data_IF_966652800525
#
_entry.id   IF_966652800525
#
_cell.length_a   1.000
_cell.length_b   1.000
_cell.length_c   1.000
_cell.angle_alpha   90.00
_cell.angle_beta   90.00
_cell.angle_gamma   90.00
#
_symmetry.space_group_name_H-M   'P 1'
#
loop_
_entity.id
_entity.type
_entity.pdbx_description
1 polymer ?
#
# COMPACT_ATOMS: atom_id res chain seq x y z
N UNK A 1 -17.62 -10.86 9.94
CA UNK A 1 -17.56 -12.18 9.04
C UNK A 1 -16.20 -12.45 8.10
N UNK A 2 -14.92 -11.30 7.86
CA UNK A 2 -13.50 -11.77 7.18
C UNK A 2 -12.91 -12.47 8.83
N UNK A 3 -12.52 -12.37 9.73
CA UNK A 3 -11.99 -13.25 11.09
C UNK A 3 -12.55 -14.56 11.40
N UNK A 4 -14.09 -14.78 10.56
CA UNK A 4 -14.42 -16.27 10.46
C UNK A 4 -13.78 -16.39 9.76
N UNK A 5 -13.97 -15.94 7.96
CA UNK A 5 -13.68 -16.90 7.08
C UNK A 5 -11.91 -17.28 6.87
N UNK A 6 -11.44 -16.32 7.32
CA UNK A 6 -10.00 -16.94 7.71
C UNK A 6 -9.74 -17.76 8.26
N UNK A 7 -11.00 -18.67 9.18
CA UNK A 7 -10.14 -19.87 9.91
C UNK A 7 -8.69 -19.61 10.59
N UNK A 8 -8.50 -18.79 10.95
CA UNK A 8 -7.12 -18.01 11.56
C UNK A 8 -7.06 -17.59 13.07
N UNK A 9 -8.20 -16.99 13.64
CA UNK A 9 -8.57 -16.32 14.96
C UNK A 9 -9.52 -17.06 15.89
N UNK A 10 -9.22 -17.47 16.94
CA UNK A 10 -9.95 -17.80 18.33
C UNK A 10 -11.00 -16.98 18.53
N UNK A 11 -12.00 -17.33 19.24
CA UNK A 11 -13.08 -16.10 19.74
C UNK A 11 -12.82 -15.16 20.83
N UNK A 12 -11.08 -15.21 21.40
CA UNK A 12 -11.09 -14.34 22.45
C UNK A 12 -10.39 -13.12 21.19
N UNK A 13 -9.29 -13.46 20.52
CA UNK A 13 -9.15 -12.63 19.15
C UNK A 13 -9.91 -12.16 18.76
N UNK A 14 -10.65 -12.52 18.27
CA UNK A 14 -11.86 -11.82 17.19
C UNK A 14 -12.57 -10.88 18.16
N UNK A 15 -12.60 -11.07 19.14
CA UNK A 15 -13.32 -9.94 20.09
C UNK A 15 -12.06 -9.17 21.08
N UNK A 16 -10.93 -9.00 21.29
CA UNK A 16 -9.77 -8.24 21.21
C UNK A 16 -9.65 -7.43 20.10
N UNK A 17 -9.56 -7.76 18.34
CA UNK A 17 -9.68 -7.37 17.72
C UNK A 17 -10.74 -6.25 17.24
N UNK A 18 -12.03 -6.88 17.60
CA UNK A 18 -13.12 -5.93 17.52
C UNK A 18 -13.00 -4.58 18.49
N UNK A 19 -12.30 -4.64 19.91
CA UNK A 19 -12.18 -3.90 20.62
C UNK A 19 -11.69 -2.82 20.13
N UNK A 20 -10.29 -3.31 19.44
CA UNK A 20 -9.08 -2.42 19.00
C UNK A 20 -9.81 -1.52 18.02
N UNK A 21 -10.33 -2.11 16.79
CA UNK A 21 -10.72 -1.68 16.04
C UNK A 21 -11.97 -0.39 16.24
N UNK A 22 -12.87 -1.01 17.23
CA UNK A 22 -13.81 0.17 18.20
C UNK A 22 -13.25 1.25 18.89
N UNK A 23 -12.21 1.31 19.45
CA UNK A 23 -11.54 2.28 20.48
C UNK A 23 -10.65 2.72 19.86
N UNK A 24 -9.75 2.26 19.18
CA UNK A 24 -8.64 2.86 18.57
C UNK A 24 -8.44 3.24 16.89
N UNK A 25 -9.37 3.35 16.33
CA UNK A 25 -9.66 2.91 14.71
C UNK A 25 -10.55 3.64 14.62
N UNK A 26 -11.86 3.28 15.03
CA UNK A 26 -13.05 3.76 14.25
C UNK A 26 -13.40 5.71 14.34
N UNK A 27 -13.00 5.98 16.08
CA UNK A 27 -12.71 7.55 15.97
C UNK A 27 -11.97 8.24 15.17
N UNK A 28 -10.84 7.74 14.50
CA UNK A 28 -9.79 7.86 13.74
C UNK A 28 -10.33 8.53 12.11
N UNK A 29 -11.67 7.65 12.25
CA UNK A 29 -11.90 7.30 10.38
C UNK A 29 -12.32 8.71 9.91
N UNK A 30 -12.60 9.75 10.18
CA UNK A 30 -13.45 10.61 9.78
C UNK A 30 -14.93 10.72 10.27
N UNK A 31 -15.72 11.85 9.67
CA UNK A 31 -17.29 11.81 9.88
C UNK A 31 -17.49 10.70 9.10
N UNK A 32 -19.25 10.37 9.55
CA UNK A 32 -19.75 9.37 9.10
C UNK A 32 -20.06 9.91 7.73
N UNK A 33 -19.64 8.72 6.27
CA UNK A 33 -19.83 9.35 5.21
C UNK A 33 -21.26 10.45 4.61
N UNK A 34 -21.95 10.45 5.23
CA UNK A 34 -23.35 11.01 4.83
C UNK A 34 -22.88 12.94 5.67
N UNK A 35 -22.01 12.77 6.55
CA UNK A 35 -21.46 13.90 7.02
C UNK A 35 -20.35 14.27 6.63
N UNK A 36 -19.00 13.66 5.91
CA UNK A 36 -18.11 13.72 5.53
C UNK A 36 -18.14 15.04 4.54
N UNK A 37 -17.03 16.04 4.38
CA UNK A 37 -17.00 16.97 3.45
C UNK A 37 -16.33 16.31 1.67
N UNK A 38 -16.21 15.13 2.04
CA UNK A 38 -15.90 14.43 0.95
C UNK A 38 -15.81 13.22 1.25
N UNK A 39 -15.12 11.93 -0.07
CA UNK A 39 -14.98 10.77 0.10
C UNK A 39 -13.37 10.54 0.75
N UNK A 40 -12.74 9.70 1.09
CA UNK A 40 -11.36 9.27 1.07
C UNK A 40 -11.02 8.73 -0.42
N UNK A 41 -9.61 9.30 -0.27
CA UNK A 41 -9.03 9.14 -1.75
C UNK A 41 -8.24 7.86 -1.58
N UNK A 42 -8.18 7.36 -0.59
CA UNK A 42 -7.32 5.46 -0.12
C UNK A 42 -7.86 4.65 -1.21
N UNK A 43 -9.19 4.34 -0.99
CA UNK A 43 -9.51 3.46 -1.83
C UNK A 43 -10.54 4.10 -2.78
N UNK A 44 -10.80 2.92 -3.81
CA UNK A 44 -11.65 2.95 -4.88
C UNK A 44 -13.16 3.12 -4.32
N UNK A 45 -13.84 2.68 -3.74
CA UNK A 45 -15.00 3.12 -3.03
C UNK A 45 -14.72 4.14 -2.49
N UNK A 46 -14.40 5.05 -2.27
CA UNK A 46 -13.92 6.46 -1.04
C UNK A 46 -14.36 5.82 0.60
N UNK A 47 -13.77 4.86 0.55
CA UNK A 47 -13.89 4.56 2.45
C UNK A 47 -12.59 4.69 2.92
N UNK A 48 -12.93 5.38 4.13
CA UNK A 48 -11.24 5.83 4.67
C UNK A 48 -10.71 4.41 5.44
N UNK A 49 -11.16 3.29 5.01
CA UNK A 49 -10.87 2.01 5.34
C UNK A 49 -10.77 1.07 4.56
N UNK A 50 -9.56 0.09 4.68
CA UNK A 50 -9.25 -1.04 3.65
C UNK A 50 -8.91 -2.23 4.12
N UNK A 51 -9.25 -3.62 4.02
CA UNK A 51 -9.28 -4.89 4.61
C UNK A 51 -8.11 -5.31 3.59
N UNK A 52 -7.03 -6.04 4.29
CA UNK A 52 -6.16 -7.08 3.46
C UNK A 52 -6.30 -8.41 4.11
N UNK A 53 -5.60 -9.55 3.19
CA UNK A 53 -5.86 -10.68 3.92
C UNK A 53 -4.10 -10.92 3.35
N UNK A 54 -2.81 -10.89 4.06
CA UNK A 54 -1.95 -11.54 4.02
C UNK A 54 -2.01 -13.21 3.98
N UNK A 55 -1.94 -14.07 2.96
CA UNK A 55 -2.03 -15.56 3.02
C UNK A 55 -0.42 -15.95 2.60
N UNK A 56 -0.34 -17.10 3.54
CA UNK A 56 0.69 -17.97 3.75
C UNK A 56 0.76 -19.25 3.65
N UNK A 57 1.29 -19.99 3.51
CA UNK A 57 0.81 -21.62 3.20
C UNK A 57 0.34 -21.87 4.61
N UNK A 58 1.07 -21.73 5.59
CA UNK A 58 0.84 -21.93 7.16
C UNK A 58 -0.04 -20.75 8.08
N UNK A 59 -0.65 -19.73 7.13
CA UNK A 59 -0.97 -18.99 8.54
C UNK A 59 -1.66 -17.83 7.66
N UNK A 60 -2.84 -17.52 7.69
CA UNK A 60 -3.19 -16.31 6.99
C UNK A 60 -3.56 -15.25 8.40
N UNK A 61 -3.23 -13.73 7.48
CA UNK A 61 -3.20 -12.37 8.24
C UNK A 61 -4.26 -11.54 8.28
N UNK A 62 -5.30 -11.43 8.45
CA UNK A 62 -5.79 -10.10 8.05
C UNK A 62 -4.83 -8.91 8.50
N UNK A 63 -5.26 -7.87 7.73
CA UNK A 63 -4.79 -6.73 8.01
C UNK A 63 -6.34 -5.40 7.82
N UNK A 64 -5.84 -4.46 8.39
CA UNK A 64 -6.73 -3.28 7.82
C UNK A 64 -5.76 -2.06 7.50
N UNK A 65 -5.81 -1.53 6.81
CA UNK A 65 -5.31 -0.43 6.91
C UNK A 65 -6.22 1.29 6.52
N UNK A 66 -5.92 1.63 7.36
CA UNK A 66 -7.24 3.07 7.23
C UNK A 66 -6.26 4.62 7.04
N UNK A 67 -7.11 5.73 6.18
CA UNK A 67 -6.44 7.37 6.60
C UNK A 67 -6.56 7.63 7.82
N UNK A 68 -5.42 8.43 8.15
CA UNK A 68 -5.36 9.09 9.75
C UNK A 68 -6.67 10.45 9.25
N UNK A 69 -7.98 10.34 9.27
CA UNK A 69 -8.94 11.47 9.43
C UNK A 69 -8.87 12.23 10.44
N UNK A 70 -9.03 11.74 11.39
CA UNK A 70 -9.37 12.35 12.76
C UNK A 70 -10.94 12.52 13.02
N UNK A 71 -11.18 13.14 14.33
CA UNK A 71 -12.60 13.06 14.12
C UNK A 71 -13.52 14.22 13.31
N UNK A 72 -12.65 15.31 12.79
CA UNK A 72 -13.56 15.92 11.80
C UNK A 72 -13.09 15.90 10.35
N UNK A 73 -12.47 15.32 10.45
CA UNK A 73 -12.62 14.97 8.63
C UNK A 73 -11.83 16.18 7.51
N UNK A 74 -10.16 16.10 6.95
CA UNK A 74 -10.01 16.77 6.23
C UNK A 74 -10.33 18.68 6.06
N UNK A 75 -11.24 19.04 7.28
CA UNK A 75 -11.24 20.39 7.62
C UNK A 75 -10.80 21.74 7.52
N UNK A 76 -10.80 22.27 7.02
CA UNK A 76 -10.76 23.86 6.73
C UNK A 76 -9.21 24.36 7.28
N UNK A 77 -9.28 23.96 8.73
CA UNK A 77 -8.03 24.10 9.86
C UNK A 77 -7.12 23.10 9.67
N UNK A 78 -6.96 21.58 8.66
CA UNK A 78 -6.62 20.84 8.93
C UNK A 78 -6.73 19.60 7.32
N UNK A 79 -6.55 20.45 6.26
CA UNK A 79 -7.35 19.82 4.60
C UNK A 79 -6.74 18.46 4.24
N UNK A 80 -5.05 18.59 5.12
CA UNK A 80 -4.77 17.14 4.50
C UNK A 80 -5.21 15.91 6.01
N UNK A 81 -5.29 16.36 6.71
CA UNK A 81 -5.24 15.73 8.34
C UNK A 81 -3.59 15.82 8.91
N UNK A 82 -2.83 16.72 8.67
CA UNK A 82 -1.30 16.60 8.85
C UNK A 82 -1.07 16.72 10.51
N UNK A 83 -2.17 17.47 10.77
CA UNK A 83 -1.80 17.25 12.27
C UNK A 83 -2.77 16.03 13.19
N UNK A 84 -3.59 15.90 12.74
CA UNK A 84 -4.30 14.87 12.74
C UNK A 84 -3.96 13.34 12.65
N UNK A 85 -2.73 13.01 12.37
CA UNK A 85 -1.70 11.89 11.78
C UNK A 85 -0.63 12.24 13.29
N UNK A 86 -0.33 13.27 13.12
CA UNK A 86 0.75 13.56 14.54
C UNK A 86 -0.05 13.21 15.59
N UNK A 87 -1.20 13.65 16.04
CA UNK A 87 -1.91 13.38 17.29
C UNK A 87 -2.21 12.25 17.59
N UNK A 88 -2.65 11.77 16.68
CA UNK A 88 -3.21 9.98 16.43
C UNK A 88 -2.64 9.10 16.19
N UNK A 89 -0.88 9.25 15.95
CA UNK A 89 0.06 8.09 15.56
C UNK A 89 0.67 8.65 17.29
N UNK A 90 1.10 9.59 17.55
CA UNK A 90 1.51 9.55 18.93
C UNK A 90 0.47 8.98 19.72
N UNK A 91 -0.93 8.73 20.22
CA UNK A 91 -1.54 8.49 20.82
C UNK A 91 -1.63 6.70 20.62
N UNK A 92 -1.71 6.32 19.84
CA UNK A 92 -1.90 4.82 19.30
C UNK A 92 0.03 4.57 19.11
N UNK A 93 1.38 5.36 19.28
CA UNK A 93 1.99 5.05 20.00
C UNK A 93 2.17 4.41 21.70
N UNK A 94 1.58 5.39 22.05
CA UNK A 94 1.64 5.29 23.90
C UNK A 94 0.59 4.29 23.89
N UNK A 95 -0.48 3.89 23.57
CA UNK A 95 -1.37 3.14 23.65
C UNK A 95 -0.90 1.35 23.42
N UNK A 96 -0.13 1.77 22.73
CA UNK A 96 1.03 0.04 21.87
C UNK A 96 2.37 0.28 22.57
N UNK A 97 2.83 1.07 23.24
CA UNK A 97 3.91 1.30 23.57
C UNK A 97 5.33 1.09 22.50
N UNK A 98 4.20 1.81 21.60
CA UNK A 98 5.49 1.96 19.92
C UNK A 98 6.98 2.77 20.36
N UNK A 99 7.87 2.99 19.63
CA UNK A 99 9.16 3.99 19.73
C UNK A 99 8.10 4.71 19.01
N UNK A 100 8.55 6.49 18.94
CA UNK A 100 8.67 7.30 18.00
C UNK A 100 9.07 7.74 17.17
N UNK A 101 11.01 7.40 17.53
CA UNK A 101 12.14 7.65 16.94
C UNK A 101 11.36 8.16 15.38
N UNK A 102 11.23 6.73 14.52
CA UNK A 102 11.22 7.05 12.97
C UNK A 102 9.76 7.61 12.98
N UNK A 103 8.69 7.86 13.20
CA UNK A 103 7.57 8.32 12.90
C UNK A 103 7.54 9.75 13.07
N UNK A 104 8.60 10.13 14.07
CA UNK A 104 8.25 11.64 14.68
C UNK A 104 9.23 12.19 12.98
N UNK A 105 10.48 11.88 12.76
CA UNK A 105 11.28 12.17 11.29
C UNK A 105 10.02 11.85 10.45
N UNK A 106 9.55 10.70 10.13
CA UNK A 106 8.67 10.82 8.89
C UNK A 106 7.76 11.65 8.84
N UNK A 107 7.39 12.19 9.74
CA UNK A 107 6.05 13.18 10.23
C UNK A 107 6.66 14.57 10.01
N UNK A 108 7.57 14.88 10.62
CA UNK A 108 8.12 16.55 10.77
C UNK A 108 8.79 16.58 9.05
N UNK A 109 9.50 15.65 8.22
CA UNK A 109 10.14 15.96 7.15
C UNK A 109 9.08 16.14 6.02
N UNK A 110 7.73 15.06 5.79
CA UNK A 110 6.53 15.38 5.17
C UNK A 110 5.63 16.21 5.60
N UNK A 111 5.65 16.88 6.67
CA UNK A 111 4.34 17.67 7.16
C UNK A 111 4.34 18.52 6.17
N UNK A 112 3.25 19.17 6.13
CA UNK A 112 2.90 20.74 5.36
C UNK A 112 1.99 21.74 6.53
N UNK A 113 1.83 22.91 6.49
CA UNK A 113 1.23 23.56 7.77
C UNK A 113 0.03 23.83 6.50
N UNK A 114 -1.09 24.26 7.61
CA UNK A 114 -2.32 24.43 7.03
C UNK A 114 -2.38 24.93 5.74
N UNK A 115 -1.72 26.72 5.44
CA UNK A 115 -1.36 27.17 4.48
C UNK A 115 -1.24 26.40 3.18
N UNK A 116 0.04 25.58 3.51
CA UNK A 116 0.46 25.02 2.95
C UNK A 116 -0.22 23.65 2.21
N UNK A 117 -1.15 23.22 3.36
CA UNK A 117 -1.74 21.80 2.51
C UNK A 117 -3.41 22.85 1.65
N UNK A 118 -3.41 24.27 1.56
CA UNK A 118 -4.68 24.65 0.79
C UNK A 118 -3.81 24.70 -0.26
N UNK A 119 -2.61 25.36 -0.62
CA UNK A 119 -1.97 25.39 -1.84
C UNK A 119 -1.74 24.10 -2.22
N UNK A 120 -1.25 23.24 -1.92
CA UNK A 120 -1.63 21.52 -2.34
C UNK A 120 -2.46 21.15 -3.35
N UNK A 121 -3.80 21.35 -2.46
CA UNK A 121 -5.07 21.38 -2.94
C UNK A 121 -5.77 22.03 -4.32
N UNK A 122 -4.92 23.71 -4.08
CA UNK A 122 -5.11 24.11 -5.03
C UNK A 122 -4.06 24.28 -6.50
N UNK A 123 -3.07 23.24 -6.60
CA UNK A 123 -2.15 23.07 -7.13
C UNK A 123 -2.59 21.51 -7.77
N UNK A 124 -2.73 20.24 -7.03
CA UNK A 124 -3.12 19.50 -7.08
C UNK A 124 -3.94 19.16 -8.51
N UNK A 125 -4.66 19.85 -9.47
CA UNK A 125 -5.82 19.34 -10.30
C UNK A 125 -4.50 19.41 -11.55
N UNK A 126 -3.55 20.46 -11.58
CA UNK A 126 -2.38 21.36 -12.83
C UNK A 126 -1.53 20.06 -12.36
N UNK A 127 -1.33 19.62 -11.16
CA UNK A 127 0.07 18.80 -10.98
C UNK A 127 -0.60 17.44 -11.84
N UNK A 128 -1.59 16.95 -11.01
CA UNK A 128 -2.07 15.66 -11.89
C UNK A 128 -2.17 15.07 -13.50
N UNK A 129 -2.67 16.11 -14.17
CA UNK A 129 -2.71 16.84 -15.26
C UNK A 129 -1.07 16.56 -16.07
N UNK A 130 -0.49 17.26 -15.37
CA UNK A 130 0.85 16.69 -16.29
C UNK A 130 1.12 15.44 -16.21
N UNK A 131 0.97 14.43 -15.43
CA UNK A 131 0.88 12.74 -15.69
C UNK A 131 0.04 11.85 -16.75
N UNK A 132 -1.13 12.99 -16.92
CA UNK A 132 -2.10 12.48 -17.99
C UNK A 132 -1.68 12.76 -19.12
N UNK A 133 -2.00 11.71 -20.75
CA UNK A 133 -1.58 12.12 -21.82
C UNK A 133 -2.44 13.72 -22.41
N UNK A 134 -1.99 14.12 -22.90
CA UNK A 134 -2.33 15.31 -23.76
C UNK A 134 -3.95 14.84 -24.73
N UNK A 135 -5.03 15.40 -24.41
CA UNK A 135 -6.12 15.61 -24.61
C UNK A 135 -7.10 14.22 -24.10
N UNK A 136 -6.47 13.39 -22.87
CA UNK A 136 -7.41 13.23 -21.60
C UNK A 136 -7.67 13.53 -21.15
N UNK A 137 -9.37 13.93 -20.86
CA UNK A 137 -9.97 14.49 -19.47
C UNK A 137 -9.79 13.33 -18.50
N UNK A 138 -9.40 13.90 -17.18
CA UNK A 138 -9.11 13.28 -16.12
C UNK A 138 -10.22 14.00 -14.90
N UNK A 139 -11.07 13.64 -14.13
CA UNK A 139 -11.93 13.67 -12.99
C UNK A 139 -10.47 14.00 -11.97
N UNK A 140 -9.81 14.77 -11.48
CA UNK A 140 -8.75 14.65 -10.54
C UNK A 140 -9.06 14.74 -8.95
N UNK A 141 -9.08 13.64 -8.54
CA UNK A 141 -9.07 13.55 -6.62
C UNK A 141 -9.01 15.21 -6.08
N UNK A 142 -9.94 15.36 -5.48
CA UNK A 142 -9.74 16.65 -4.97
C UNK A 142 -8.56 16.93 -3.70
N UNK A 143 -8.36 15.72 -2.98
CA UNK A 143 -7.23 15.66 -1.88
C UNK A 143 -6.21 14.30 -2.15
N UNK A 144 -5.11 14.05 -1.47
CA UNK A 144 -4.43 13.59 -2.07
C UNK A 144 -4.18 12.75 -0.44
N UNK A 145 -4.47 11.76 0.24
CA UNK A 145 -4.42 11.47 1.58
C UNK A 145 -2.65 11.84 2.11
N UNK A 146 -2.43 12.14 3.05
CA UNK A 146 -1.43 12.73 3.75
C UNK A 146 -0.69 11.03 4.62
N UNK A 147 -1.26 10.38 5.72
CA UNK A 147 -0.99 9.23 6.08
C UNK A 147 -2.04 8.68 6.27
N UNK A 148 -1.69 7.37 6.23
CA UNK A 148 -2.54 5.97 6.49
C UNK A 148 -1.79 5.04 7.79
N UNK A 149 -2.07 4.22 8.35
CA UNK A 149 -1.46 3.41 9.39
C UNK A 149 -2.69 1.95 8.85
N UNK A 150 -1.81 0.76 9.20
CA UNK A 150 -1.96 -0.62 9.08
C UNK A 150 -1.87 -0.96 10.10
N UNK A 151 -2.91 -2.35 10.47
CA UNK A 151 -2.61 -3.03 11.85
C UNK A 151 -2.82 -4.49 10.78
N UNK A 152 -1.69 -5.24 10.92
CA UNK A 152 -1.39 -6.35 10.98
C UNK A 152 -1.92 -7.48 12.14
N UNK A 153 -3.58 -8.05 12.38
CA UNK A 153 -3.79 -8.43 13.05
C UNK A 153 -2.79 -9.75 13.60
N UNK A 154 -2.55 -9.76 15.20
CA UNK A 154 -1.78 -11.21 15.37
C UNK A 154 -2.17 -11.36 16.40
N UNK A 155 -3.55 -12.29 16.73
CA UNK A 155 -3.97 -13.09 17.66
C UNK A 155 -5.19 -12.11 18.27
N UNK A 156 -4.69 -11.82 19.55
CA UNK A 156 -5.34 -10.66 20.30
C UNK A 156 -4.75 -9.14 19.90
N UNK A 157 -3.21 -8.86 19.54
CA UNK A 157 -2.46 -8.21 19.74
C UNK A 157 -2.52 -7.19 17.94
N UNK A 158 -1.65 -6.53 17.83
CA UNK A 158 -1.60 -5.61 16.31
C UNK A 158 -0.05 -5.69 16.26
N UNK A 159 -0.35 -5.36 14.82
CA UNK A 159 1.50 -4.92 14.44
C UNK A 159 1.05 -4.06 13.78
N UNK A 160 1.95 -2.71 14.02
CA UNK A 160 1.49 -1.43 13.57
C UNK A 160 2.10 -0.83 12.27
N UNK A 161 1.85 -0.07 10.73
CA UNK A 161 2.74 0.32 10.30
C UNK A 161 2.00 2.10 10.20
N UNK A 162 2.97 2.63 9.75
CA UNK A 162 2.82 4.13 9.27
C UNK A 162 3.22 4.46 8.18
N UNK A 163 2.14 5.06 6.88
CA UNK A 163 2.79 5.14 5.67
C UNK A 163 2.31 7.04 5.88
N UNK A 164 3.34 7.22 4.75
CA UNK A 164 3.38 9.15 4.96
C UNK A 164 3.35 9.11 3.41
N UNK A 165 2.63 9.87 2.86
CA UNK A 165 2.85 10.30 1.17
C UNK A 165 3.54 11.78 0.87
N UNK A 166 4.68 11.68 0.30
CA UNK A 166 5.94 12.69 0.30
C UNK A 166 5.13 13.53 -0.77
N UNK A 167 4.04 13.44 -1.37
CA UNK A 167 3.50 14.19 -2.73
C UNK A 167 3.03 15.87 -2.12
N UNK A 168 2.71 15.96 -0.95
CA UNK A 168 2.48 17.41 -0.90
C UNK A 168 3.63 18.10 -1.12
N UNK A 169 4.38 17.74 -0.45
CA UNK A 169 6.00 18.32 -0.34
C UNK A 169 6.64 18.56 -2.15
N UNK A 170 6.33 17.61 -2.93
CA UNK A 170 6.67 17.61 -4.42
C UNK A 170 5.92 18.43 -4.99
N UNK A 171 4.48 18.48 -4.74
CA UNK A 171 3.26 19.37 -5.12
C UNK A 171 3.54 20.54 -5.32
N UNK A 172 4.30 21.34 -3.90
CA UNK A 172 4.48 22.56 -3.34
C UNK A 172 5.73 23.16 -3.76
N UNK A 173 6.69 22.30 -4.43
CA UNK A 173 8.50 22.93 -4.71
C UNK A 173 8.20 22.65 -6.31
N UNK A 174 7.54 22.01 -6.74
CA UNK A 174 7.35 21.30 -8.14
C UNK A 174 8.78 20.35 -8.76
N UNK A 175 9.48 19.65 -7.67
CA UNK A 175 10.22 18.99 -7.18
C UNK A 175 9.99 17.75 -6.98
N UNK A 176 10.57 16.64 -7.63
CA UNK A 176 10.59 15.17 -6.67
C UNK A 176 10.75 15.15 -5.62
N UNK A 177 9.91 14.45 -4.04
CA UNK A 177 10.48 14.47 -3.14
C UNK A 177 11.62 13.51 -2.60
N UNK A 178 12.11 12.86 -3.61
CA UNK A 178 13.20 12.13 -3.60
C UNK A 178 14.37 12.37 -2.96
N UNK A 179 14.68 13.52 -2.59
CA UNK A 179 16.12 14.25 -1.60
C UNK A 179 15.24 14.06 -0.31
N UNK A 180 14.52 14.20 0.09
CA UNK A 180 13.66 14.45 1.30
C UNK A 180 13.72 12.73 1.83
N UNK A 181 13.31 12.07 0.62
CA UNK A 181 13.00 10.50 1.11
C UNK A 181 14.60 9.87 1.66
N UNK A 182 15.97 10.58 0.91
CA UNK A 182 17.18 10.09 1.10
C UNK A 182 17.76 10.62 2.15
N UNK A 183 17.38 12.20 2.20
CA UNK A 183 17.29 12.27 3.71
C UNK A 183 17.12 11.68 4.47
N UNK A 184 15.96 11.36 4.34
CA UNK A 184 15.01 10.75 5.84
C UNK A 184 15.32 9.18 5.69
N UNK A 185 16.34 8.37 4.93
CA UNK A 185 16.37 7.29 5.71
C UNK A 185 18.08 7.46 6.16
N UNK A 186 18.73 8.35 5.30
CA UNK A 186 20.28 8.38 6.26
C UNK A 186 20.24 9.39 7.55
N UNK A 187 18.96 9.88 8.09
CA UNK A 187 18.78 10.36 9.65
C UNK A 187 18.11 9.45 10.30
N UNK A 188 17.68 8.32 10.04
CA UNK A 188 17.32 7.07 11.15
C UNK A 188 18.17 6.44 11.97
N UNK A 189 17.84 6.20 13.45
CA UNK A 189 18.43 5.53 14.39
C UNK A 189 17.62 4.42 14.81
N UNK A 190 18.07 3.07 14.55
CA UNK A 190 19.78 2.32 14.03
C UNK A 190 19.54 2.94 12.59
N UNK A 191 20.90 3.54 11.86
CA UNK A 191 20.88 3.80 11.04
C UNK A 191 20.87 2.64 10.01
N UNK A 192 20.46 2.88 8.87
CA UNK A 192 20.64 1.76 7.82
C UNK A 192 22.06 2.29 7.33
N UNK A 193 22.28 0.93 6.38
CA UNK A 193 23.71 1.22 5.95
C UNK A 193 23.79 1.49 4.48
N UNK A 194 24.82 2.77 4.20
CA UNK A 194 24.83 3.64 3.18
C UNK A 194 24.75 2.89 1.65
N UNK A 195 25.30 2.03 1.78
CA UNK A 195 25.36 0.83 0.46
C UNK A 195 23.83 0.39 -0.06
N UNK A 196 22.94 0.27 0.84
CA UNK A 196 22.03 -0.01 0.78
C UNK A 196 20.63 0.90 0.15
N UNK A 197 20.89 2.07 0.81
CA UNK A 197 20.49 3.72 0.59
C UNK A 197 20.97 3.94 -0.91
N UNK A 198 21.91 4.59 -0.84
CA UNK A 198 22.56 4.63 -2.23
C UNK A 198 22.44 3.64 -3.46
N UNK A 199 22.05 2.48 -3.56
CA UNK A 199 21.86 1.20 -4.38
C UNK A 199 20.62 1.45 -5.02
N UNK A 200 19.57 1.95 -3.95
CA UNK A 200 18.39 2.13 -4.06
C UNK A 200 18.03 3.97 -4.85
N UNK A 201 18.48 4.52 -4.27
CA UNK A 201 18.44 5.84 -4.81
C UNK A 201 18.87 5.93 -6.52
N UNK A 202 20.00 4.83 -6.43
CA UNK A 202 21.02 5.01 -8.07
C UNK A 202 19.94 4.17 -8.78
N UNK A 203 19.00 3.44 -8.71
CA UNK A 203 18.07 2.56 -9.25
C UNK A 203 16.91 2.86 -9.78
N UNK A 204 16.60 3.91 -8.77
CA UNK A 204 15.49 4.77 -8.80
C UNK A 204 15.64 5.78 -9.41
N UNK A 205 16.65 6.91 -9.58
CA UNK A 205 16.82 7.73 -10.44
C UNK A 205 17.23 7.45 -11.59
N UNK A 206 17.72 5.91 -12.07
CA UNK A 206 18.51 5.62 -13.64
C UNK A 206 17.40 5.20 -13.99
N UNK A 207 16.19 4.56 -13.25
CA UNK A 207 15.30 3.20 -14.02
C UNK A 207 13.85 4.13 -13.58
N UNK A 208 13.19 4.66 -12.86
CA UNK A 208 11.68 5.45 -12.80
C UNK A 208 11.99 6.82 -13.02
N UNK A 209 10.82 7.42 -13.78
CA UNK A 209 10.47 8.31 -14.22
C UNK A 209 10.76 9.40 -12.72
N UNK A 210 10.43 11.23 -13.10
CA UNK A 210 10.50 11.89 -11.76
C UNK A 210 9.24 11.38 -10.72
N UNK A 211 9.37 11.72 -9.50
CA UNK A 211 8.19 11.27 -9.04
C UNK A 211 7.87 9.86 -8.04
N UNK A 212 8.22 8.84 -8.94
CA UNK A 212 8.40 7.67 -8.71
C UNK A 212 7.66 6.82 -7.16
N UNK A 213 8.45 7.88 -6.16
CA UNK A 213 8.08 6.96 -4.68
C UNK A 213 6.50 7.52 -4.27
N UNK A 214 5.48 6.47 -4.52
CA UNK A 214 4.13 7.02 -4.32
C UNK A 214 3.89 6.97 -2.53
N UNK A 215 4.67 6.17 -1.42
CA UNK A 215 4.66 6.20 -0.09
C UNK A 215 5.93 5.57 0.14
N UNK A 216 6.13 6.29 1.66
CA UNK A 216 7.02 6.01 2.61
C UNK A 216 6.29 5.07 3.85
N UNK A 217 6.54 3.72 3.86
CA UNK A 217 6.07 3.07 5.01
C UNK A 217 7.31 2.96 6.22
N UNK A 218 6.99 3.08 7.49
CA UNK A 218 7.54 2.32 8.97
C UNK A 218 6.92 1.60 9.68
N UNK A 219 7.74 0.12 10.01
CA UNK A 219 7.29 -0.90 11.00
C UNK A 219 7.13 0.23 12.23
N UNK A 220 5.84 0.12 13.10
CA UNK A 220 5.88 1.15 14.36
C UNK A 220 6.10 -0.19 15.31
N UNK A 221 7.62 0.08 16.09
CA UNK A 221 7.65 -1.13 16.61
C UNK A 221 8.18 -0.53 18.46
N UNK A 222 8.34 -1.67 19.33
CA UNK A 222 9.02 -1.45 20.70
C UNK A 222 10.57 -0.74 20.26
N UNK A 223 11.03 0.47 20.89
CA UNK A 223 12.40 0.79 20.99
C UNK A 223 13.18 0.03 20.77
N UNK A 224 13.20 -1.29 21.06
CA UNK A 224 13.88 -2.83 21.57
C UNK A 224 14.07 -3.48 20.21
N UNK A 225 13.10 -3.21 18.84
CA UNK A 225 13.28 -4.01 17.96
C UNK A 225 12.76 -3.02 16.69
N UNK A 226 13.57 -2.23 16.58
CA UNK A 226 13.90 -1.00 15.59
C UNK A 226 15.17 -1.56 14.87
N UNK A 227 16.37 -2.50 15.58
CA UNK A 227 16.65 -2.91 14.36
C UNK A 227 16.33 -4.04 13.56
N UNK A 228 14.71 -4.41 13.97
CA UNK A 228 14.68 -5.23 13.08
C UNK A 228 13.39 -4.93 12.39
N UNK A 229 13.17 -3.74 12.75
CA UNK A 229 11.91 -2.51 11.55
C UNK A 229 12.25 -2.35 10.87
N UNK A 230 11.25 -2.20 9.62
CA UNK A 230 11.51 -1.67 8.06
C UNK A 230 11.33 -0.48 7.90
N UNK A 231 11.82 0.12 6.89
CA UNK A 231 10.98 1.19 5.94
C UNK A 231 11.20 0.64 4.51
N UNK A 232 9.87 1.26 4.25
CA UNK A 232 9.36 0.70 2.62
C UNK A 232 9.55 1.85 1.76
N UNK A 233 9.82 2.24 0.82
CA UNK A 233 9.37 2.40 -0.17
C UNK A 233 8.75 2.37 -1.67
N UNK A 234 7.86 2.63 -1.11
CA UNK A 234 6.77 1.97 -2.24
C UNK A 234 6.67 2.73 -3.71
N UNK A 235 7.03 2.35 -4.78
CA UNK A 235 7.41 3.04 -6.21
C UNK A 235 6.45 2.21 -6.99
N UNK A 236 5.86 3.57 -7.89
CA UNK A 236 5.40 2.63 -9.03
C UNK A 236 5.97 2.73 -10.22
N UNK A 237 5.30 2.32 -11.30
CA UNK A 237 5.87 2.00 -12.21
C UNK A 237 4.74 2.30 -13.40
N UNK A 238 5.07 2.64 -15.21
CA UNK A 238 3.88 2.78 -16.14
C UNK A 238 3.91 1.54 -17.00
N UNK A 239 4.67 0.34 -16.77
CA UNK A 239 4.66 -0.78 -17.66
C UNK A 239 4.21 -2.19 -16.34
N UNK A 240 3.57 -2.88 -16.76
CA UNK A 240 3.06 -3.90 -16.29
C UNK A 240 3.85 -5.39 -17.13
N UNK A 241 4.88 -5.26 -17.85
CA UNK A 241 5.56 -6.52 -18.26
C UNK A 241 6.39 -6.95 -17.01
N UNK A 242 6.46 -8.37 -17.40
CA UNK A 242 7.32 -9.06 -16.14
C UNK A 242 8.65 -8.82 -16.62
N UNK A 243 8.80 -8.14 -17.58
CA UNK A 243 10.79 -7.69 -17.76
C UNK A 243 10.70 -6.63 -16.87
N UNK A 244 10.06 -5.70 -16.81
CA UNK A 244 9.73 -4.75 -15.70
C UNK A 244 9.76 -5.42 -14.19
N UNK A 245 8.98 -6.56 -14.08
CA UNK A 245 9.34 -7.20 -12.17
C UNK A 245 10.75 -7.79 -12.07
N UNK A 246 11.10 -8.36 -13.63
CA UNK A 246 12.87 -9.05 -13.44
C UNK A 246 13.52 -7.77 -12.67
N UNK A 247 13.46 -6.46 -13.48
CA UNK A 247 14.00 -5.33 -13.23
C UNK A 247 14.26 -4.99 -12.40
N UNK A 248 13.30 -4.89 -11.51
CA UNK A 248 12.93 -3.78 -10.19
C UNK A 248 12.88 -5.05 -9.32
N UNK A 249 12.85 -6.45 -9.11
CA UNK A 249 12.68 -7.25 -8.00
C UNK A 249 14.31 -7.66 -8.02
N UNK A 250 15.09 -7.54 -9.23
CA UNK A 250 16.77 -8.17 -9.22
C UNK A 250 17.42 -6.24 -8.80
N UNK A 251 16.57 -5.44 -8.80
CA UNK A 251 17.60 -3.71 -8.90
C UNK A 251 18.34 -3.42 -9.84
N UNK A 252 17.63 -4.00 -11.10
CA UNK A 252 18.66 -3.79 -12.79
C UNK A 252 19.81 -5.18 -11.90
N UNK A 253 19.65 -6.00 -11.78
CA UNK A 253 20.60 -7.18 -11.50
C UNK A 253 21.58 -7.41 -10.69
N UNK A 254 21.14 -6.32 -9.59
CA UNK A 254 21.81 -6.20 -8.07
C UNK A 254 21.63 -7.03 -7.29
N UNK A 255 20.53 -7.93 -7.18
CA UNK A 255 20.09 -9.19 -6.67
C UNK A 255 19.86 -10.01 -7.38
N UNK A 256 20.72 -11.29 -7.38
CA UNK A 256 20.99 -12.57 -8.24
C UNK A 256 21.22 -13.61 -7.29
N UNK A 257 20.56 -13.61 -5.61
CA UNK A 257 20.88 -14.47 -5.38
C UNK A 257 19.40 -15.74 -5.51
N UNK A 258 19.86 -16.64 -5.16
CA UNK A 258 19.23 -17.85 -5.46
C UNK A 258 18.09 -18.15 -5.26
N UNK A 259 17.44 -17.11 -4.31
CA UNK A 259 16.32 -17.19 -3.30
C UNK A 259 15.22 -16.10 -4.20
N UNK A 260 15.77 -15.35 -4.51
CA UNK A 260 15.23 -14.06 -5.62
C UNK A 260 15.34 -15.07 -7.09
N UNK A 261 15.63 -15.63 -7.44
CA UNK A 261 15.55 -15.86 -8.95
C UNK A 261 14.74 -17.57 -9.09
N UNK A 262 14.40 -18.15 -7.71
CA UNK A 262 13.64 -19.53 -7.62
C UNK A 262 12.07 -18.74 -7.16
N UNK A 263 12.15 -17.80 -6.38
CA UNK A 263 10.92 -16.07 -6.36
C UNK A 263 10.52 -16.00 -7.38
N UNK A 264 11.68 -15.20 -8.68
CA UNK A 264 11.24 -15.07 -10.21
C UNK A 264 10.41 -16.06 -10.53
N UNK A 265 11.24 -17.39 -10.86
CA UNK A 265 10.78 -18.32 -11.50
C UNK A 265 9.24 -18.97 -11.47
N UNK A 266 9.01 -18.68 -9.93
CA UNK A 266 7.41 -19.09 -9.59
C UNK A 266 6.59 -17.75 -9.94
N UNK A 267 6.95 -16.35 -9.44
CA UNK A 267 6.21 -15.68 -9.89
C UNK A 267 5.61 -15.58 -11.20
N UNK A 268 6.88 -15.75 -12.10
CA UNK A 268 6.69 -16.13 -13.54
C UNK A 268 5.36 -17.10 -13.77
N UNK A 269 5.46 -18.02 -13.20
CA UNK A 269 4.80 -19.09 -13.77
C UNK A 269 3.29 -18.52 -13.16
N UNK A 270 2.63 -17.95 -12.56
CA UNK A 270 1.58 -17.50 -12.34
C UNK A 270 1.11 -16.13 -12.60
N UNK A 271 2.17 -15.43 -13.41
CA UNK A 271 2.23 -14.00 -13.45
C UNK A 271 0.87 -13.39 -14.62
N UNK A 272 0.91 -14.39 -15.72
CA UNK A 272 -0.47 -14.23 -16.28
C UNK A 272 -2.17 -13.94 -15.54
N UNK A 273 -2.22 -14.77 -14.68
CA UNK A 273 -3.42 -14.67 -13.84
C UNK A 273 -3.71 -13.99 -13.02
N UNK A 274 -2.79 -13.05 -12.65
CA UNK A 274 -2.69 -11.70 -11.27
C UNK A 274 -3.39 -10.53 -12.33
N UNK A 275 -2.81 -10.05 -13.77
CA UNK A 275 -3.30 -9.13 -14.50
C UNK A 275 -4.81 -9.83 -15.35
N UNK A 276 -5.17 -11.14 -14.77
CA UNK A 276 -6.45 -11.56 -15.64
C UNK A 276 -6.33 -12.02 -16.95
N UNK A 277 -4.92 -12.63 -17.49
CA UNK A 277 -5.12 -13.23 -18.33
C UNK A 277 -5.15 -14.83 -18.40
N UNK A 278 -6.36 -15.24 -18.05
CA UNK A 278 -6.29 -16.63 -18.14
C UNK A 278 -5.67 -17.68 -19.32
N UNK A 279 -5.75 -17.05 -20.20
CA UNK A 279 -5.03 -18.15 -21.34
C UNK A 279 -3.86 -17.56 -21.74
N UNK A 280 -3.13 -17.03 -20.95
CA UNK A 280 -1.41 -16.91 -20.96
C UNK A 280 -1.14 -15.37 -21.54
N UNK A 281 0.26 -14.96 -21.53
CA UNK A 281 0.63 -14.16 -22.34
C UNK A 281 1.32 -14.23 -23.11
N UNK A 282 1.78 -13.22 -24.18
CA UNK A 282 2.75 -13.67 -25.41
C UNK A 282 4.27 -13.67 -24.93
N UNK A 283 4.50 -12.90 -24.17
CA UNK A 283 5.98 -12.91 -24.10
C UNK A 283 5.84 -12.45 -22.21
N UNK A 284 7.47 -11.69 -22.27
CA UNK A 284 7.62 -11.29 -20.87
C UNK A 284 7.64 -9.84 -20.64
N UNK A 285 7.57 -9.23 -22.26
CA UNK A 285 7.32 -7.89 -22.42
C UNK A 285 6.14 -7.50 -23.10
N UNK A 286 4.95 -8.21 -23.10
CA UNK A 286 3.19 -7.88 -22.86
C UNK A 286 2.83 -7.19 -21.45
N UNK A 287 2.41 -5.95 -22.24
CA UNK A 287 2.18 -4.90 -21.27
C UNK A 287 0.77 -4.89 -21.49
N UNK A 288 -0.34 -5.12 -20.16
CA UNK A 288 -1.62 -5.26 -20.55
C UNK A 288 -1.84 -3.67 -20.21
N UNK A 289 -3.10 -3.23 -21.26
CA UNK A 289 -3.44 -1.81 -21.59
C UNK A 289 -4.43 -1.79 -19.88
N UNK A 290 -4.12 -0.58 -19.67
CA UNK A 290 -4.94 -0.55 -18.21
C UNK A 290 -6.50 -0.22 -18.76
N UNK A 291 -7.47 -0.20 -17.36
CA UNK A 291 -8.86 -0.12 -17.75
C UNK A 291 -9.09 1.54 -17.58
N UNK A 292 -9.74 2.10 -17.91
CA UNK A 292 -10.32 3.53 -17.97
C UNK A 292 -9.70 4.16 -16.70
N UNK A 293 -9.44 3.77 -15.53
CA UNK A 293 -10.10 3.88 -13.90
C UNK A 293 -8.34 4.49 -13.40
N UNK A 294 -7.03 3.92 -13.40
CA UNK A 294 -5.94 4.57 -13.13
C UNK A 294 -5.60 6.17 -13.35
N UNK A 295 -6.17 7.34 -12.82
CA UNK A 295 -5.62 8.76 -13.20
C UNK A 295 -4.45 8.84 -13.22
N UNK A 296 -3.70 8.37 -12.59
CA UNK A 296 -1.89 8.42 -12.82
C UNK A 296 -1.14 7.52 -13.59
N UNK A 297 -1.95 6.55 -14.61
CA UNK A 297 -1.66 5.64 -15.35
C UNK A 297 -0.38 4.40 -14.37
N UNK A 298 -0.83 4.49 -13.03
CA UNK A 298 0.55 3.59 -12.14
C UNK A 298 -0.26 1.77 -13.21
N UNK A 299 0.57 1.21 -12.94
CA UNK A 299 0.36 -0.02 -14.04
C UNK A 299 1.01 -1.51 -12.74
N UNK A 300 2.05 -0.95 -12.33
CA UNK A 300 2.43 -1.35 -11.35
C UNK A 300 3.19 -1.26 -9.72
N UNK A 301 3.03 -1.41 -8.92
CA UNK A 301 3.87 -1.20 -7.40
C UNK A 301 5.30 -1.90 -6.74
N UNK A 302 5.82 -1.60 -6.51
CA UNK A 302 7.20 -2.37 -5.93
C UNK A 302 7.48 -1.64 -4.37
N UNK A 303 7.74 -2.39 -3.52
CA UNK A 303 8.13 -2.09 -2.45
C UNK A 303 9.29 -2.17 -1.40
N UNK A 304 10.16 -1.68 -1.83
CA UNK A 304 11.64 -1.69 -1.36
C UNK A 304 12.13 -1.80 0.13
N UNK A 305 12.05 -2.78 0.68
CA UNK A 305 12.23 -2.57 2.16
C UNK A 305 13.46 -2.81 2.95
N UNK A 306 13.92 -1.91 3.42
CA UNK A 306 15.67 -1.54 4.33
C UNK A 306 15.03 -1.73 5.46
N UNK A 307 16.35 -2.77 5.62
CA UNK A 307 16.32 -2.72 7.37
C UNK A 307 17.85 -2.29 7.68
N UNK A 308 17.84 -1.90 9.50
CA UNK A 308 19.71 -1.69 9.53
C UNK A 308 20.49 -2.62 9.28
N UNK A 309 21.43 -2.77 9.16
CA UNK A 309 22.68 -3.55 9.07
C UNK A 309 22.50 -4.73 7.95
N UNK A 310 21.47 -4.30 6.70
CA UNK A 310 21.53 -4.89 5.48
C UNK A 310 22.04 -4.20 4.64
N UNK A 311 22.99 -5.12 3.35
CA UNK A 311 23.15 -4.05 2.15
C UNK A 311 21.87 -4.24 1.55
N UNK A 312 21.28 -5.03 1.45
CA UNK A 312 20.27 -5.08 0.04
C UNK A 312 18.81 -4.76 0.89
N UNK A 313 17.60 -4.10 0.07
CA UNK A 313 16.59 -4.26 0.36
C UNK A 313 15.87 -5.83 0.15
N UNK A 314 14.77 -5.70 0.91
CA UNK A 314 14.22 -6.72 0.21
C UNK A 314 12.71 -6.80 -0.60
N UNK A 315 12.54 -6.84 -1.76
CA UNK A 315 11.55 -6.28 -3.02
C UNK A 315 10.35 -7.11 -2.87
N UNK A 316 9.07 -6.60 -3.45
CA UNK A 316 7.87 -6.94 -3.44
C UNK A 316 7.05 -6.35 -4.29
N UNK A 317 6.62 -7.49 -5.30
CA UNK A 317 5.89 -6.54 -6.49
C UNK A 317 4.13 -6.47 -5.90
N UNK A 318 3.54 -5.55 -6.30
CA UNK A 318 2.19 -5.32 -6.22
C UNK A 318 1.27 -5.25 -7.32
N UNK A 319 0.89 -5.75 -7.64
CA UNK A 319 -0.39 -5.95 -8.82
C UNK A 319 -1.78 -5.25 -8.77
N UNK A 320 -1.89 -3.59 -9.10
CA UNK A 320 -3.08 -2.74 -8.68
C UNK A 320 -4.55 -3.74 -9.64
N UNK A 321 -5.11 -4.62 -9.15
CA UNK A 321 -6.08 -5.41 -9.35
C UNK A 321 -7.17 -4.60 -10.04
N UNK A 322 -7.63 -3.30 -9.27
CA UNK A 322 -8.47 -2.09 -9.62
C UNK A 322 -8.27 -1.97 -11.22
N UNK A 323 -6.82 -2.43 -11.81
CA UNK A 323 -6.81 -1.66 -13.31
C UNK A 323 -7.16 -3.07 -14.20
N UNK A 324 -6.87 -4.49 -13.64
CA UNK A 324 -7.64 -5.53 -14.40
C UNK A 324 -8.37 -6.28 -14.05
N UNK A 325 -9.15 -6.10 -12.58
CA UNK A 325 -10.05 -7.22 -12.49
C UNK A 325 -11.63 -6.19 -13.27
N UNK A 326 -11.83 -7.53 -13.34
CA UNK A 326 -13.12 -7.55 -14.85
C UNK A 326 -14.36 -7.92 -14.09
N UNK A 327 -13.80 -9.39 -12.99
CA UNK A 327 -15.19 -9.41 -11.76
C UNK A 327 -14.83 -10.32 -10.68
N UNK A 328 -15.33 -10.46 -9.78
CA UNK A 328 -15.11 -10.73 -8.69
C UNK A 328 -15.21 -12.74 -9.39
N UNK A 329 -16.15 -13.12 -10.02
CA UNK A 329 -15.93 -14.60 -10.07
C UNK A 329 -14.93 -15.35 -11.28
N UNK A 330 -14.31 -14.45 -12.14
CA UNK A 330 -13.47 -14.42 -12.80
C UNK A 330 -11.93 -14.66 -11.87
N UNK A 331 -12.11 -13.56 -11.06
CA UNK A 331 -10.73 -13.47 -10.06
C UNK A 331 -10.59 -14.32 -8.90
N UNK A 332 -11.89 -14.70 -8.40
CA UNK A 332 -11.70 -15.87 -7.30
C UNK A 332 -11.01 -17.73 -8.26
N UNK A 333 -11.52 -17.59 -9.71
CA UNK A 333 -10.70 -18.53 -9.92
C UNK A 333 -9.70 -18.67 -10.38
N UNK A 334 -9.01 -17.13 -10.63
CA UNK A 334 -7.91 -16.90 -11.28
C UNK A 334 -6.97 -17.24 -9.94
N UNK A 335 -7.00 -16.72 -8.52
CA UNK A 335 -6.49 -16.73 -7.60
C UNK A 335 -6.66 -18.52 -6.95
N UNK A 336 -7.31 -19.02 -7.36
CA UNK A 336 -7.39 -20.53 -7.13
C UNK A 336 -6.48 -21.03 -7.47
N UNK A 337 -6.28 -21.04 -8.77
CA UNK A 337 -5.06 -21.65 -10.03
C UNK A 337 -3.90 -20.65 -9.47
N UNK A 338 -3.63 -19.57 -9.01
CA UNK A 338 -2.65 -19.25 -8.19
C UNK A 338 -2.18 -19.89 -6.95
N UNK A 339 -3.28 -19.86 -6.31
CA UNK A 339 -2.47 -20.64 -4.61
C UNK A 339 -2.44 -22.29 -5.01
N UNK A 340 -2.89 -23.18 -6.07
CA UNK A 340 -2.91 -24.15 -6.53
C UNK A 340 -1.07 -24.49 -7.14
N UNK A 341 -1.00 -23.06 -7.62
CA UNK A 341 0.38 -23.27 -8.45
C UNK A 341 1.64 -23.11 -7.63
N UNK A 342 1.14 -22.55 -5.88
CA UNK A 342 1.86 -22.45 -4.95
C UNK A 342 1.76 -23.21 -3.56
N UNK A 343 1.05 -24.23 -3.80
CA UNK A 343 1.27 -25.73 -3.11
C UNK A 343 -0.20 -24.82 -1.65
N UNK A 344 -0.88 -23.95 -1.93
CA UNK A 344 -1.55 -23.25 -0.87
C UNK A 344 -2.86 -23.72 -0.96
N UNK A 345 -3.25 -24.03 0.77
CA UNK A 345 -4.63 -25.31 0.66
C UNK A 345 -5.77 -24.65 -0.21
N UNK A 346 -5.67 -23.05 -0.24
CA UNK A 346 -6.77 -22.53 -0.67
C UNK A 346 -6.66 -22.76 -2.86
N UNK A 347 -5.93 -23.27 -3.04
CA UNK A 347 -6.06 -23.39 -4.40
C UNK A 347 -6.87 -25.14 -4.91
N UNK A 348 -7.05 -25.71 -3.72
CA UNK A 348 -8.48 -26.73 -3.44
C UNK A 348 -9.57 -26.18 -4.46
N UNK A 349 -10.04 -26.71 -5.11
CA UNK A 349 -11.28 -26.38 -5.88
C UNK A 349 -12.75 -25.85 -5.09
N UNK A 350 -12.92 -24.28 -5.26
CA UNK A 350 -14.13 -23.37 -4.65
C UNK A 350 -13.48 -23.19 -3.35
N UNK A 351 -12.32 -23.20 -2.63
CA UNK A 351 -12.21 -23.35 -0.93
C UNK A 351 -12.03 -21.29 -0.99
N UNK A 352 -11.20 -20.42 -2.00
CA UNK A 352 -11.08 -19.38 -1.87
C UNK A 352 -12.34 -18.58 -1.91
N UNK A 353 -13.16 -19.29 -3.05
CA UNK A 353 -14.64 -18.78 -3.40
C UNK A 353 -15.51 -18.58 -2.32
N UNK A 354 -15.18 -19.88 -1.22
CA UNK A 354 -16.22 -19.96 0.03
C UNK A 354 -15.40 -18.81 0.99
N UNK A 355 -14.34 -18.76 1.21
CA UNK A 355 -13.77 -17.85 2.10
C UNK A 355 -14.64 -16.34 1.39
N UNK A 356 -14.26 -16.54 0.34
CA UNK A 356 -15.02 -14.71 -0.35
C UNK A 356 -16.74 -14.90 -0.20
N UNK A 357 -17.03 -15.82 0.05
CA UNK A 357 -18.43 -15.87 -0.09
C UNK A 357 -19.14 -15.42 1.78
N UNK A 358 -18.46 -16.10 2.05
CA UNK A 358 -18.21 -16.15 3.59
C UNK A 358 -18.02 -14.56 4.11
N UNK A 359 -17.18 -14.64 4.25
CA UNK A 359 -17.08 -12.67 4.21
C UNK A 359 -17.23 -11.47 4.00
N UNK A 360 -18.15 -11.76 2.35
CA UNK A 360 -18.91 -11.05 1.72
C UNK A 360 -19.89 -10.66 0.83
N UNK A 361 -20.27 -11.80 0.67
CA UNK A 361 -21.32 -12.74 0.32
C UNK A 361 -21.52 -13.36 -1.19
N UNK A 362 -21.93 -13.30 -2.25
CA UNK A 362 -21.69 -14.69 -3.29
C UNK A 362 -21.18 -13.44 -4.40
N UNK A 363 -20.24 -14.21 -5.24
CA UNK A 363 -19.66 -13.19 -6.21
C UNK A 363 -20.26 -12.65 -7.62
N UNK A 364 -21.67 -13.29 -7.78
CA UNK A 364 -22.09 -12.87 -8.70
C UNK A 364 -23.20 -11.64 -7.87
N UNK A 365 -23.29 -9.81 -8.31
CA UNK A 365 -23.70 -9.35 -7.40
C UNK A 365 -23.80 -8.25 -8.46
N UNK A 366 -24.88 -7.48 -8.45
CA UNK A 366 -25.26 -6.18 -8.76
C UNK A 366 -24.51 -5.32 -8.40
N UNK A 367 -23.04 -5.47 -7.81
CA UNK A 367 -21.93 -4.45 -7.24
C UNK A 367 -21.05 -3.21 -8.55
N UNK A 368 -21.10 -2.22 -8.29
CA UNK A 368 -20.63 -1.30 -9.03
C UNK A 368 -19.52 -1.40 -9.82
N UNK A 369 -18.98 -2.24 -8.67
CA UNK A 369 -17.45 -2.42 -8.95
C UNK A 369 -16.99 -3.84 -7.80
N UNK A 370 -16.34 -4.65 -8.61
CA UNK A 370 -15.82 -5.97 -8.02
C UNK A 370 -15.04 -5.82 -6.66
N UNK A 371 -15.37 -6.69 -5.50
CA UNK A 371 -14.60 -6.44 -4.50
C UNK A 371 -13.21 -6.10 -4.41
N UNK A 372 -12.40 -6.98 -5.19
CA UNK A 372 -11.22 -7.91 -5.72
C UNK A 372 -10.58 -5.77 -5.91
N UNK A 373 -11.17 -5.06 -6.28
CA UNK A 373 -10.78 -3.75 -6.51
C UNK A 373 -10.46 -2.68 -5.42
N UNK A 374 -10.87 -2.68 -4.29
CA UNK A 374 -10.62 -2.65 -3.08
C UNK A 374 -9.82 -3.35 -2.19
#
# INVERSE_FOLDING_TARGET
>A
SLLCAANSYCTADKAAQLRILSESVLPNLGPRPSKAIGPSYFTQSGSPIQLSLNTTSSKNCIRYCWEILGATGASYHDPLAVQAAKDIVASLSATFQLSTKWSDILLSTFAVTPDQAREVLNMLPQWIQGFVPEGVECDPPKRIPFAMTAFDLKGSNVAMKLYVNPRPKEILTSTPSSDLVWGFLRNLTPAMKPRAVDLLERFITDTSGPSAIELIGIDCVEEAHLSNARVKLYVHTRSSSFNTVKNYVTLGGAICDEETQKGLGILRSIWHLLPQEPEGISDDGFDKPMNDSSILCHKLYFSFELRPGRDFPQVKTYVPTWNYVRSDGETIKNYEAVFRACDHPWGEDGTYGKIFHDAFGPAPTNRKKPIHCD
#
